data_IF_636830566395
#
_entry.id   IF_636830566395
#
_cell.length_a   1.000
_cell.length_b   1.000
_cell.length_c   1.000
_cell.angle_alpha   90.00
_cell.angle_beta   90.00
_cell.angle_gamma   90.00
#
_symmetry.space_group_name_H-M   'P 1'
#
loop_
_entity.id
_entity.type
_entity.pdbx_description
1 polymer ?
#
# COMPACT_ATOMS: atom_id res chain seq x y z
N UNK A 1 5.92 24.57 -17.43
CA UNK A 1 6.48 23.79 -16.28
C UNK A 1 4.94 23.43 -15.45
N UNK A 2 5.02 22.23 -15.43
CA UNK A 2 3.25 21.29 -14.96
C UNK A 2 3.47 22.31 -13.53
N UNK A 3 2.42 22.09 -13.37
CA UNK A 3 1.81 22.55 -11.71
C UNK A 3 1.78 21.18 -10.89
N UNK A 4 2.89 20.94 -10.41
CA UNK A 4 2.98 19.53 -9.50
C UNK A 4 1.45 19.24 -8.34
N UNK A 5 1.20 20.63 -7.66
CA UNK A 5 0.14 20.34 -6.87
C UNK A 5 -1.15 20.14 -7.87
N UNK A 6 -1.47 20.60 -8.75
CA UNK A 6 -2.82 20.40 -9.51
C UNK A 6 -2.46 19.11 -10.46
N UNK A 7 -1.59 18.64 -10.76
CA UNK A 7 -1.25 17.65 -10.67
C UNK A 7 -1.74 16.23 -9.97
N UNK A 8 -1.24 16.37 -8.61
CA UNK A 8 -1.73 15.46 -7.68
C UNK A 8 -3.18 15.55 -7.56
N UNK A 9 -3.58 16.96 -7.08
CA UNK A 9 -5.30 16.98 -6.89
C UNK A 9 -6.08 16.30 -8.31
N UNK A 10 -5.99 16.09 -9.66
CA UNK A 10 -6.42 15.72 -10.75
C UNK A 10 -6.21 14.67 -10.46
N UNK A 11 -4.95 13.96 -9.94
CA UNK A 11 -4.54 12.66 -10.00
C UNK A 11 -5.39 11.71 -8.57
N UNK A 12 -5.81 12.36 -7.72
CA UNK A 12 -6.19 12.17 -6.70
C UNK A 12 -8.01 12.28 -7.32
N UNK A 13 -8.93 13.15 -7.57
CA UNK A 13 -9.77 13.09 -8.14
C UNK A 13 -10.50 11.70 -8.98
N UNK A 14 -9.33 11.27 -9.60
CA UNK A 14 -9.83 10.65 -10.73
C UNK A 14 -9.32 8.70 -10.13
N UNK A 15 -8.62 8.92 -9.13
CA UNK A 15 -8.13 7.20 -7.79
C UNK A 15 -9.56 7.54 -7.66
N UNK A 16 -9.75 8.30 -6.65
CA UNK A 16 -10.87 8.52 -6.17
C UNK A 16 -12.16 8.29 -6.44
N UNK A 17 -12.59 8.07 -8.16
CA UNK A 17 -13.84 7.91 -8.25
C UNK A 17 -13.96 6.63 -8.68
N UNK A 18 -12.70 5.98 -9.03
CA UNK A 18 -13.06 5.02 -9.61
C UNK A 18 -13.12 3.87 -8.26
N UNK A 19 -12.43 4.24 -6.62
CA UNK A 19 -12.52 4.30 -5.54
C UNK A 19 -13.92 4.45 -4.65
N UNK A 20 -15.04 5.20 -5.47
CA UNK A 20 -16.56 5.41 -4.98
C UNK A 20 -17.22 4.68 -6.20
N UNK A 21 -16.80 3.69 -6.90
CA UNK A 21 -17.60 3.29 -7.36
C UNK A 21 -17.61 1.61 -7.03
N UNK A 22 -16.07 1.60 -6.32
CA UNK A 22 -15.93 0.02 -5.32
C UNK A 22 -16.49 0.43 -4.14
N UNK A 23 -17.11 0.87 -3.58
CA UNK A 23 -17.52 1.00 -2.26
C UNK A 23 -17.58 0.00 -1.80
N UNK A 24 -16.85 -0.67 -0.30
CA UNK A 24 -17.71 -1.65 0.59
C UNK A 24 -19.36 -1.12 1.18
N UNK A 25 -20.50 -1.09 0.65
CA UNK A 25 -21.75 -1.05 1.55
C UNK A 25 -21.96 -2.04 2.53
N UNK A 26 -21.53 -3.24 2.77
CA UNK A 26 -22.53 -3.55 3.97
C UNK A 26 -20.88 -3.85 4.87
N UNK A 27 -21.51 -4.27 6.39
CA UNK A 27 -20.76 -5.54 6.95
C UNK A 27 -19.47 -3.82 7.06
N UNK A 28 -19.28 -2.72 7.42
CA UNK A 28 -18.36 -1.87 8.26
C UNK A 28 -19.10 -1.30 9.08
N UNK A 29 -18.51 -2.02 10.39
CA UNK A 29 -18.54 -0.78 11.83
C UNK A 29 -18.80 0.23 12.05
N UNK A 30 -19.82 0.79 12.12
CA UNK A 30 -19.92 2.69 12.50
C UNK A 30 -20.33 2.33 13.85
N UNK A 31 -20.55 3.98 13.75
CA UNK A 31 -19.72 4.47 15.71
C UNK A 31 -20.64 5.27 15.64
N UNK A 32 -21.43 5.77 16.77
CA UNK A 32 -22.05 6.56 16.78
C UNK A 32 -21.60 6.96 18.36
N UNK A 33 -21.42 8.50 19.01
CA UNK A 33 -20.88 8.95 20.09
C UNK A 33 -22.41 9.53 20.33
N UNK A 34 -22.66 9.49 21.77
CA UNK A 34 -24.14 10.01 22.32
C UNK A 34 -24.05 10.47 23.45
N UNK A 35 -24.52 11.23 24.10
CA UNK A 35 -25.08 11.80 25.48
C UNK A 35 -26.77 11.09 25.76
N UNK A 36 -27.47 11.62 24.48
CA UNK A 36 -28.50 10.98 24.89
C UNK A 36 -29.36 9.92 25.15
N UNK A 37 -29.95 9.57 26.11
CA UNK A 37 -30.74 8.15 26.28
C UNK A 37 -32.03 7.50 25.22
N UNK A 38 -32.72 9.14 24.57
CA UNK A 38 -33.59 8.31 23.54
C UNK A 38 -32.72 8.07 22.14
N UNK A 39 -31.55 8.19 22.20
CA UNK A 39 -30.62 7.93 20.65
C UNK A 39 -29.85 5.92 21.01
N UNK A 40 -29.78 6.20 22.51
CA UNK A 40 -29.13 4.80 23.45
C UNK A 40 -30.66 3.77 22.95
N UNK A 41 -31.70 4.35 23.45
CA UNK A 41 -33.05 3.11 23.31
C UNK A 41 -33.55 3.27 21.51
N UNK A 42 -32.80 3.99 20.88
CA UNK A 42 -33.18 3.93 19.21
C UNK A 42 -32.36 2.66 18.83
N UNK A 43 -31.08 3.00 19.29
CA UNK A 43 -30.21 2.27 18.48
C UNK A 43 -30.11 0.80 19.17
N UNK A 44 -30.80 0.75 20.62
CA UNK A 44 -30.78 -0.77 21.32
C UNK A 44 -31.27 -1.41 20.74
N UNK A 45 -32.54 -0.84 20.40
CA UNK A 45 -34.18 -1.57 19.72
C UNK A 45 -34.25 -1.40 17.95
N UNK A 46 -33.30 -1.10 17.60
CA UNK A 46 -33.11 -1.19 15.99
C UNK A 46 -33.28 -2.62 15.06
N UNK A 47 -33.88 -3.48 14.65
CA UNK A 47 -33.93 -4.67 14.13
C UNK A 47 -32.86 -4.85 13.18
N UNK A 48 -32.82 -3.44 12.46
CA UNK A 48 -31.64 -3.45 11.52
C UNK A 48 -30.12 -3.47 11.74
N UNK A 49 -29.84 -3.44 12.94
CA UNK A 49 -28.47 -3.30 13.17
C UNK A 49 -28.20 -4.37 13.79
N UNK A 50 -26.99 -4.71 13.90
CA UNK A 50 -26.01 -5.77 15.35
C UNK A 50 -25.17 -4.49 15.68
N UNK A 51 -25.75 -4.25 17.60
CA UNK A 51 -24.33 -4.00 18.35
C UNK A 51 -23.58 -4.60 18.51
N UNK A 52 -22.18 -4.08 18.25
CA UNK A 52 -20.93 -4.94 18.22
C UNK A 52 -20.02 -4.95 20.03
N UNK A 53 -20.42 -3.22 20.47
CA UNK A 53 -20.30 -2.96 21.68
C UNK A 53 -21.09 -1.58 22.47
N UNK A 54 -20.87 -1.78 23.60
CA UNK A 54 -21.25 -0.40 24.30
C UNK A 54 -20.06 0.33 25.13
N UNK A 55 -19.28 1.43 24.77
CA UNK A 55 -18.32 1.93 25.71
C UNK A 55 -18.38 3.18 26.33
N UNK A 56 -18.69 3.02 27.32
CA UNK A 56 -18.40 4.76 28.21
C UNK A 56 -17.23 5.56 27.91
N UNK A 57 -17.11 6.74 27.30
CA UNK A 57 -16.17 7.67 26.92
C UNK A 57 -15.60 7.98 28.08
N UNK A 58 -16.83 8.71 28.63
CA UNK A 58 -17.00 9.94 29.48
C UNK A 58 -18.83 9.75 30.34
N UNK A 59 -18.26 9.95 31.92
CA UNK A 59 -19.66 10.00 32.94
C UNK A 59 -20.88 10.36 31.79
N UNK A 60 -20.79 11.49 30.87
CA UNK A 60 -22.38 11.38 30.11
C UNK A 60 -22.12 11.20 28.64
N UNK A 61 -21.25 10.49 28.00
CA UNK A 61 -20.68 10.15 26.68
C UNK A 61 -20.53 8.42 26.58
N UNK A 62 -21.36 8.11 25.94
CA UNK A 62 -21.42 6.76 25.47
C UNK A 62 -20.92 6.59 23.69
N UNK A 63 -20.20 5.85 23.09
CA UNK A 63 -19.66 5.24 22.29
C UNK A 63 -20.36 4.00 22.10
N UNK A 64 -21.35 3.89 21.12
CA UNK A 64 -22.50 2.69 20.37
C UNK A 64 -21.25 2.11 18.75
N UNK A 65 -21.05 0.94 18.72
CA UNK A 65 -20.47 0.46 17.67
C UNK A 65 -21.55 -0.41 17.18
N UNK A 66 -21.85 -0.20 15.88
CA UNK A 66 -23.12 -1.20 15.68
C UNK A 66 -22.54 -1.65 14.02
N UNK A 67 -23.06 -2.73 13.73
CA UNK A 67 -23.15 -3.17 12.22
C UNK A 67 -24.56 -3.27 11.59
N UNK A 68 -24.97 -2.96 10.35
CA UNK A 68 -25.63 -3.01 9.69
C UNK A 68 -26.31 -4.53 9.60
N UNK A 69 -27.41 -5.13 9.54
CA UNK A 69 -27.51 -6.58 8.57
C UNK A 69 -27.77 -6.41 6.96
N UNK A 70 -27.27 -7.25 6.51
CA UNK A 70 -26.98 -7.22 5.15
C UNK A 70 -28.67 -7.26 4.30
N UNK A 71 -29.28 -7.47 5.02
CA UNK A 71 -30.53 -7.33 4.60
C UNK A 71 -31.31 -6.00 4.10
N UNK A 72 -30.78 -5.08 5.58
CA UNK A 72 -31.16 -3.90 5.24
C UNK A 72 -30.12 -2.45 4.96
N UNK A 73 -28.80 -3.27 4.38
CA UNK A 73 -27.84 -2.40 3.73
C UNK A 73 -28.57 -2.07 2.41
N UNK A 74 -28.46 -0.39 2.50
CA UNK A 74 -28.88 -0.06 1.28
C UNK A 74 -27.79 0.10 0.78
N UNK A 75 -27.42 -0.19 -0.90
CA UNK A 75 -26.24 0.31 -1.61
C UNK A 75 -26.27 2.03 -1.66
N UNK A 76 -24.50 2.52 -1.65
CA UNK A 76 -24.39 3.75 -1.60
C UNK A 76 -24.98 4.09 -3.20
N UNK A 77 -25.44 5.40 -3.40
CA UNK A 77 -25.91 5.88 -5.18
C UNK A 77 -24.71 5.58 -6.31
N UNK A 78 -23.46 6.41 -5.53
CA UNK A 78 -22.55 6.19 -6.63
C UNK A 78 -21.31 5.27 -6.55
N UNK A 79 -21.98 3.98 -5.77
CA UNK A 79 -21.81 2.58 -6.22
C UNK A 79 -22.20 1.93 -7.32
N UNK A 80 -20.99 1.12 -8.33
CA UNK A 80 -20.83 0.91 -9.34
C UNK A 80 -20.24 -0.53 -9.12
N UNK A 81 -20.64 -1.55 -8.73
CA UNK A 81 -19.05 -2.57 -9.00
C UNK A 81 -18.86 -2.85 -9.97
N UNK A 82 -19.81 -3.32 -10.96
CA UNK A 82 -19.25 -3.63 -12.71
C UNK A 82 -18.03 -2.66 -12.91
N UNK A 83 -18.81 -1.72 -13.06
CA UNK A 83 -17.73 -0.57 -13.42
C UNK A 83 -16.47 -1.22 -13.04
N UNK A 84 -16.05 -1.06 -11.41
CA UNK A 84 -14.94 -1.78 -10.40
C UNK A 84 -14.67 -2.72 -11.14
N UNK A 85 -15.39 -3.75 -11.27
CA UNK A 85 -14.61 -5.06 -11.95
C UNK A 85 -13.90 -5.04 -13.48
N UNK A 86 -15.04 -4.38 -14.25
CA UNK A 86 -14.32 -3.98 -15.57
C UNK A 86 -13.19 -3.07 -15.68
N UNK A 87 -12.45 -1.94 -14.88
CA UNK A 87 -12.06 -1.27 -14.84
C UNK A 87 -10.68 -2.35 -14.30
N UNK A 88 -10.71 -2.67 -13.48
CA UNK A 88 -9.32 -3.22 -12.49
C UNK A 88 -9.59 -4.86 -13.50
N UNK A 89 -10.28 -5.45 -13.75
CA UNK A 89 -10.04 -6.51 -15.34
C UNK A 89 -9.23 -5.88 -16.32
N UNK A 90 -9.53 -4.81 -16.70
CA UNK A 90 -8.88 -4.06 -17.92
C UNK A 90 -7.58 -3.86 -17.91
N UNK A 91 -7.32 -3.24 -16.55
CA UNK A 91 -6.10 -3.11 -16.22
C UNK A 91 -5.16 -4.28 -16.25
N UNK A 92 -5.48 -5.49 -15.31
CA UNK A 92 -4.90 -6.39 -15.10
C UNK A 92 -4.63 -7.51 -16.51
N UNK A 93 -5.31 -6.96 -17.63
CA UNK A 93 -4.92 -7.50 -18.92
C UNK A 93 -4.01 -6.66 -19.46
N UNK A 94 -4.00 -5.71 -19.57
CA UNK A 94 -3.33 -4.63 -19.79
C UNK A 94 -2.17 -4.79 -19.61
N UNK A 95 -1.39 -5.06 -17.97
CA UNK A 95 -0.44 -5.40 -17.54
C UNK A 95 0.07 -6.78 -18.01
N UNK A 96 -0.87 -7.52 -18.38
CA UNK A 96 -0.53 -8.73 -18.31
C UNK A 96 0.07 -8.93 -19.93
N UNK A 97 -0.72 -8.09 -21.18
CA UNK A 97 0.14 -8.20 -22.01
C UNK A 97 1.32 -7.46 -22.45
N UNK A 98 1.95 -6.24 -21.18
CA UNK A 98 3.21 -5.71 -21.69
C UNK A 98 3.97 -7.08 -20.60
N UNK A 99 3.74 -7.43 -19.70
CA UNK A 99 4.36 -8.94 -19.16
C UNK A 99 4.64 -9.69 -20.42
N UNK A 100 3.90 -10.29 -21.20
CA UNK A 100 4.09 -10.86 -22.43
C UNK A 100 5.13 -10.40 -23.49
N UNK A 101 4.93 -9.17 -23.82
CA UNK A 101 5.82 -8.72 -24.41
C UNK A 101 7.11 -8.90 -23.75
N UNK A 102 7.57 -8.34 -22.96
CA UNK A 102 8.87 -8.86 -22.49
C UNK A 102 9.17 -9.98 -22.00
N UNK A 103 8.34 -10.87 -21.59
CA UNK A 103 8.71 -12.78 -21.65
C UNK A 103 9.12 -12.84 -23.27
N UNK A 104 8.75 -12.79 -24.11
CA UNK A 104 8.46 -13.01 -25.62
C UNK A 104 9.70 -12.48 -25.96
N UNK A 105 9.74 -11.28 -25.92
CA UNK A 105 11.83 -10.72 -26.33
C UNK A 105 12.73 -10.93 -25.80
N UNK A 106 13.43 -11.61 -27.05
CA UNK A 106 14.93 -12.33 -26.53
C UNK A 106 15.66 -11.40 -25.64
N UNK A 107 16.51 -12.02 -24.82
CA UNK A 107 17.53 -11.50 -24.07
C UNK A 107 16.59 -10.34 -23.00
N UNK A 108 15.44 -10.38 -23.31
CA UNK A 108 14.76 -9.74 -21.69
C UNK A 108 13.80 -10.51 -19.88
N UNK A 109 14.05 -10.09 -19.18
CA UNK A 109 14.04 -10.91 -18.06
C UNK A 109 12.99 -10.11 -17.33
N UNK A 110 11.61 -10.78 -17.13
CA UNK A 110 10.64 -9.89 -16.57
C UNK A 110 11.43 -10.19 -14.50
N UNK A 111 10.96 -8.83 -14.01
CA UNK A 111 11.79 -9.30 -12.67
C UNK A 111 10.54 -8.78 -11.53
N UNK A 112 9.81 -7.80 -11.41
CA UNK A 112 8.78 -7.74 -10.60
C UNK A 112 7.50 -7.25 -11.40
N UNK A 113 6.37 -7.20 -11.04
CA UNK A 113 5.51 -6.57 -11.22
C UNK A 113 4.30 -6.28 -9.89
N UNK A 114 3.77 -4.62 -9.96
CA UNK A 114 2.77 -4.13 -9.39
C UNK A 114 1.46 -3.41 -9.62
N UNK A 115 0.73 -4.00 -10.00
CA UNK A 115 -0.73 -2.85 -10.28
C UNK A 115 -0.62 -2.48 -11.89
N UNK A 116 0.31 -1.34 -11.66
CA UNK A 116 0.49 -0.93 -13.04
C UNK A 116 2.02 -0.51 -13.35
N UNK A 117 2.88 -0.96 -12.64
CA UNK A 117 4.25 -0.77 -12.69
C UNK A 117 4.67 -2.36 -13.22
N UNK A 118 6.17 -2.52 -13.67
CA UNK A 118 7.20 -3.42 -14.09
C UNK A 118 8.25 -3.36 -13.71
N UNK A 119 9.38 -4.12 -13.73
CA UNK A 119 10.58 -3.79 -13.61
C UNK A 119 11.22 -5.28 -14.05
N UNK A 120 11.74 -4.82 -14.81
CA UNK A 120 12.08 -6.03 -15.98
C UNK A 120 13.79 -5.21 -16.74
N UNK A 121 14.51 -6.40 -17.09
CA UNK A 121 16.11 -6.41 -17.72
C UNK A 121 15.52 -6.29 -19.17
N UNK A 122 16.47 -5.93 -19.96
CA UNK A 122 16.83 -6.16 -21.63
C UNK A 122 17.50 -5.51 -22.27
N UNK A 123 18.18 -5.42 -23.42
CA UNK A 123 19.50 -5.08 -24.02
C UNK A 123 19.41 -3.31 -24.09
N UNK A 124 20.43 -2.94 -24.39
CA UNK A 124 20.01 -1.59 -24.20
C UNK A 124 19.37 -0.48 -25.46
N UNK A 125 19.22 -1.22 -26.28
CA UNK A 125 19.01 -0.68 -27.81
C UNK A 125 17.36 -1.53 -27.97
N UNK A 126 16.77 -2.13 -27.01
CA UNK A 126 15.73 -3.25 -27.21
C UNK A 126 15.10 -3.07 -26.19
N UNK A 127 14.32 -2.46 -26.04
CA UNK A 127 13.27 -2.00 -25.26
C UNK A 127 11.70 -2.66 -25.67
N UNK A 128 11.73 -3.95 -24.79
CA UNK A 128 10.37 -4.14 -25.90
C UNK A 128 8.95 -3.83 -25.60
N UNK A 129 9.47 -2.70 -24.89
CA UNK A 129 7.96 -1.77 -24.64
C UNK A 129 7.30 -0.33 -25.15
N UNK A 130 6.45 0.04 -25.79
CA UNK A 130 6.07 1.36 -26.42
C UNK A 130 6.17 2.36 -25.41
N UNK A 131 7.52 3.27 -24.85
CA UNK A 131 6.97 4.14 -23.89
C UNK A 131 6.63 5.18 -24.35
N UNK A 132 5.58 6.04 -23.49
CA UNK A 132 5.36 7.67 -23.79
C UNK A 132 4.47 7.95 -22.67
N UNK A 133 3.94 9.25 -22.66
CA UNK A 133 3.64 10.15 -22.11
C UNK A 133 2.05 10.38 -22.01
N UNK A 134 1.31 9.84 -22.68
CA UNK A 134 -0.04 10.16 -22.86
C UNK A 134 -0.59 8.94 -21.32
N UNK A 135 -2.06 8.92 -21.48
CA UNK A 135 -2.95 8.32 -20.95
C UNK A 135 -2.69 6.49 -21.65
N UNK A 136 -2.04 5.59 -20.74
CA UNK A 136 -2.24 4.41 -21.08
C UNK A 136 -0.90 3.77 -21.10
N UNK A 137 0.02 5.09 -21.74
CA UNK A 137 1.56 4.51 -22.08
C UNK A 137 1.77 3.99 -20.75
N UNK A 138 3.25 3.12 -20.98
CA UNK A 138 4.12 2.83 -20.27
C UNK A 138 5.08 4.48 -19.76
N UNK A 139 5.07 4.67 -18.88
CA UNK A 139 6.54 6.09 -18.79
C UNK A 139 7.57 5.37 -17.75
N UNK A 140 8.80 5.72 -18.35
CA UNK A 140 10.13 5.64 -17.84
C UNK A 140 10.08 5.96 -16.36
N UNK A 141 10.09 5.83 -14.86
CA UNK A 141 10.11 6.02 -13.73
C UNK A 141 11.15 6.12 -13.32
N UNK A 142 12.22 6.19 -14.13
CA UNK A 142 13.77 6.93 -13.50
C UNK A 142 14.65 7.19 -14.78
N UNK A 143 14.30 8.14 -15.74
CA UNK A 143 14.48 8.23 -17.28
C UNK A 143 16.52 8.67 -17.13
N UNK A 144 16.94 9.58 -15.97
CA UNK A 144 17.84 9.61 -15.54
C UNK A 144 18.87 9.04 -15.17
N UNK A 145 18.37 7.84 -14.84
CA UNK A 145 18.81 6.63 -13.57
C UNK A 145 19.33 5.22 -14.76
N UNK A 146 20.31 4.80 -14.34
CA UNK A 146 20.56 3.04 -15.06
C UNK A 146 20.46 2.33 -13.46
N UNK A 147 19.52 1.27 -13.75
CA UNK A 147 19.78 0.40 -12.58
C UNK A 147 20.84 -0.97 -12.86
N UNK A 148 21.85 -0.75 -11.54
CA UNK A 148 22.31 -1.92 -11.44
C UNK A 148 22.47 -2.88 -11.24
N UNK A 149 20.99 -3.16 -9.99
CA UNK A 149 21.23 -4.32 -9.14
C UNK A 149 19.99 -4.25 -8.80
N UNK A 150 18.95 -5.07 -9.03
CA UNK A 150 17.68 -4.94 -8.29
C UNK A 150 17.55 -6.34 -7.60
N UNK A 151 16.77 -6.56 -6.31
CA UNK A 151 16.80 -7.40 -5.18
C UNK A 151 15.30 -7.34 -4.76
N UNK A 152 14.88 -8.52 -4.27
CA UNK A 152 13.30 -8.54 -4.51
C UNK A 152 12.67 -9.40 -2.87
N UNK A 153 12.44 -8.83 -2.25
CA UNK A 153 12.01 -9.86 -1.20
C UNK A 153 10.63 -9.87 -1.09
N UNK A 154 9.95 -10.19 -1.78
CA UNK A 154 8.66 -10.45 -2.25
C UNK A 154 7.19 -9.16 -2.64
N UNK A 155 6.52 -9.76 -2.60
CA UNK A 155 5.08 -8.83 -3.27
C UNK A 155 5.15 -7.03 -2.52
N UNK A 156 5.59 -6.27 -2.96
CA UNK A 156 5.99 -5.04 -2.24
C UNK A 156 7.20 -4.56 -1.24
N UNK A 157 7.88 -5.48 -1.53
CA UNK A 157 9.26 -5.26 -0.92
C UNK A 157 10.46 -5.27 -1.82
N UNK A 158 10.93 -4.51 -2.84
CA UNK A 158 12.18 -4.41 -3.22
C UNK A 158 13.10 -3.08 -3.09
N UNK A 159 14.45 -3.70 -3.26
CA UNK A 159 15.18 -2.39 -3.77
C UNK A 159 16.18 -2.23 -4.71
N UNK A 160 16.41 -1.42 -5.42
CA UNK A 160 17.04 -0.82 -6.48
C UNK A 160 18.73 -0.05 -5.95
N UNK A 161 19.46 -0.33 -6.64
CA UNK A 161 20.80 0.42 -6.94
C UNK A 161 20.90 0.84 -7.79
N UNK A 162 21.07 2.38 -8.09
CA UNK A 162 20.94 2.96 -9.57
C UNK A 162 22.32 3.96 -9.39
N UNK A 163 22.35 4.58 -10.67
CA UNK A 163 23.72 5.07 -10.99
C UNK A 163 23.01 6.38 -11.96
N UNK A 164 23.42 7.75 -12.00
CA UNK A 164 22.52 8.61 -12.88
C UNK A 164 23.35 8.30 -14.42
N UNK A 165 22.43 8.62 -15.79
CA UNK A 165 23.22 8.51 -16.49
C UNK A 165 24.71 10.09 -17.10
N UNK A 166 24.32 10.66 -16.56
CA UNK A 166 25.13 11.80 -16.69
C UNK A 166 26.10 12.09 -15.65
N UNK A 167 26.00 11.42 -14.74
CA UNK A 167 27.95 11.47 -14.40
C UNK A 167 28.01 9.53 -13.67
N UNK A 168 28.45 9.19 -14.41
CA UNK A 168 29.12 7.67 -14.73
C UNK A 168 29.84 7.56 -13.70
N UNK A 169 30.23 6.70 -12.73
CA UNK A 169 31.07 6.27 -11.66
C UNK A 169 30.90 7.26 -10.55
N UNK A 170 29.31 7.95 -9.94
CA UNK A 170 29.37 8.85 -8.92
C UNK A 170 28.77 7.59 -7.70
N UNK A 171 28.73 8.33 -6.46
CA UNK A 171 27.88 7.18 -5.64
C UNK A 171 26.52 6.90 -5.97
N UNK A 172 25.89 5.79 -6.13
CA UNK A 172 24.94 5.28 -6.44
C UNK A 172 23.73 5.71 -5.51
N UNK A 173 22.58 5.69 -6.14
CA UNK A 173 21.51 6.34 -5.43
C UNK A 173 20.78 4.91 -5.46
N UNK A 174 20.17 4.85 -3.69
CA UNK A 174 19.67 3.57 -3.80
C UNK A 174 17.94 3.95 -3.14
N UNK A 175 17.09 2.91 -3.81
CA UNK A 175 15.42 3.16 -3.31
C UNK A 175 15.48 1.63 -3.11
N UNK A 176 14.44 2.13 -1.62
CA UNK A 176 13.45 0.66 -0.92
C UNK A 176 12.45 1.11 -0.69
N UNK A 177 12.02 -0.05 -1.00
CA UNK A 177 10.34 -0.24 -0.96
C UNK A 177 9.94 -1.46 0.03
N UNK A 178 9.82 -1.19 0.98
CA UNK A 178 8.82 -1.87 2.11
C UNK A 178 7.59 -1.67 2.63
N UNK A 179 6.81 -2.37 2.20
CA UNK A 179 5.73 -2.34 2.75
C UNK A 179 5.26 -2.73 3.84
N UNK A 180 4.26 -1.81 4.87
CA UNK A 180 3.78 -1.46 6.58
C UNK A 180 5.11 -1.13 7.04
N UNK A 181 6.50 -0.28 6.34
CA UNK A 181 7.78 0.34 7.31
C UNK A 181 7.76 2.10 6.82
N UNK A 182 7.81 2.69 7.38
CA UNK A 182 8.31 4.04 7.07
C UNK A 182 9.64 4.06 7.05
N UNK A 183 10.23 4.70 6.03
CA UNK A 183 11.48 4.92 5.89
C UNK A 183 12.08 6.08 6.33
N UNK A 184 11.90 6.64 7.38
CA UNK A 184 12.62 7.54 7.82
C UNK A 184 14.39 7.34 7.95
N UNK A 185 14.37 8.73 8.31
CA UNK A 185 15.67 8.74 8.64
C UNK A 185 16.59 8.16 9.76
N UNK A 186 16.20 7.79 10.56
CA UNK A 186 16.29 6.85 11.45
C UNK A 186 16.62 5.40 11.44
N UNK A 187 15.00 4.77 11.00
CA UNK A 187 15.05 3.47 10.31
C UNK A 187 15.94 3.44 9.48
N UNK A 188 16.36 4.34 8.26
CA UNK A 188 17.90 3.94 7.59
C UNK A 188 19.27 3.82 8.09
N UNK A 189 19.27 5.07 8.73
CA UNK A 189 21.01 5.51 9.06
C UNK A 189 21.07 4.92 10.54
N UNK A 190 20.08 4.01 11.30
CA UNK A 190 20.43 4.29 12.78
C UNK A 190 19.89 2.26 12.97
N UNK A 191 18.87 2.12 12.54
CA UNK A 191 18.33 1.18 12.73
C UNK A 191 18.66 -0.43 11.35
N UNK A 192 19.28 0.23 10.48
CA UNK A 192 20.06 -0.56 9.38
C UNK A 192 18.80 -1.09 8.23
N UNK A 193 17.67 0.05 8.18
CA UNK A 193 17.05 -0.48 6.73
C UNK A 193 17.69 0.31 5.72
N UNK A 194 18.58 -0.18 4.94
CA UNK A 194 19.49 0.09 4.00
C UNK A 194 19.42 -0.91 2.88
N UNK A 195 19.58 -0.41 1.83
CA UNK A 195 19.83 -1.49 0.70
C UNK A 195 20.75 -2.67 0.99
N UNK A 196 21.42 -2.56 1.66
CA UNK A 196 22.54 -3.91 1.32
C UNK A 196 22.43 -4.62 2.40
N UNK A 197 21.51 -3.84 4.13
CA UNK A 197 20.91 -4.69 4.88
C UNK A 197 20.37 -5.58 4.65
N UNK A 198 19.08 -4.73 3.31
CA UNK A 198 17.94 -5.23 2.79
C UNK A 198 18.42 -6.76 2.33
N UNK A 199 18.93 -6.58 1.32
CA UNK A 199 19.29 -7.07 0.43
C UNK A 199 20.34 -8.59 1.10
N UNK A 200 21.18 -8.55 2.17
CA UNK A 200 21.72 -9.02 2.53
C UNK A 200 20.20 -10.35 3.33
N UNK A 201 19.81 -9.60 3.99
CA UNK A 201 18.18 -10.47 4.76
C UNK A 201 17.79 -11.27 3.55
N UNK A 202 17.50 -10.82 2.10
CA UNK A 202 16.89 -11.52 1.37
C UNK A 202 17.79 -12.60 0.53
N UNK A 203 18.97 -12.63 0.73
CA UNK A 203 19.88 -13.77 0.58
C UNK A 203 20.30 -15.05 1.87
N UNK A 204 19.98 -14.24 2.98
CA UNK A 204 20.19 -15.29 4.02
C UNK A 204 19.15 -15.98 4.14
N UNK A 205 17.92 -15.45 3.19
CA UNK A 205 16.58 -16.24 3.69
C UNK A 205 16.47 -17.25 2.45
N UNK A 206 17.18 -17.09 1.24
CA UNK A 206 17.06 -17.56 0.75
C UNK A 206 18.10 -19.27 0.54
N UNK A 207 18.82 -18.69 1.54
CA UNK A 207 20.07 -19.87 2.16
C UNK A 207 19.42 -20.75 3.06
N UNK A 208 17.99 -20.00 3.79
CA UNK A 208 17.22 -20.83 4.82
C UNK A 208 17.42 -20.66 6.31
N UNK A 209 18.70 -19.38 6.59
CA UNK A 209 18.51 -18.53 6.99
C UNK A 209 17.24 -17.37 7.83
N UNK A 210 16.67 -17.19 8.91
CA UNK A 210 16.37 -15.92 8.92
C UNK A 210 16.67 -15.24 10.46
N UNK A 211 17.49 -14.03 9.51
CA UNK A 211 17.51 -12.84 10.24
C UNK A 211 16.44 -11.87 10.10
N UNK A 212 15.48 -11.45 11.46
CA UNK A 212 14.46 -10.38 10.54
C UNK A 212 15.44 -8.85 11.29
N UNK A 213 15.00 -7.89 10.42
CA UNK A 213 15.76 -6.47 10.46
C UNK A 213 14.35 -5.99 11.38
N UNK A 214 14.06 -5.86 12.78
CA UNK A 214 13.26 -5.16 13.75
C UNK A 214 13.92 -3.31 13.97
N UNK A 215 12.37 -2.78 13.33
CA UNK A 215 12.48 -1.35 13.40
C UNK A 215 11.67 -0.71 14.52
N UNK A 216 12.18 0.15 15.44
CA UNK A 216 11.72 0.76 16.61
C UNK A 216 11.20 2.20 16.19
N UNK A 217 10.15 3.06 16.00
CA UNK A 217 9.46 4.37 15.43
C UNK A 217 9.23 4.41 17.35
N UNK A 218 10.41 5.72 17.74
CA UNK A 218 10.20 5.46 19.32
C UNK A 218 9.07 6.97 19.37
N UNK A 219 8.57 7.30 18.23
CA UNK A 219 7.39 8.88 18.72
C UNK A 219 6.40 8.45 17.64
N UNK A 220 5.65 7.02 17.76
CA UNK A 220 4.46 7.17 16.77
C UNK A 220 3.49 6.83 17.55
N UNK A 221 2.64 8.12 17.37
CA UNK A 221 1.16 8.71 17.70
C UNK A 221 0.25 7.32 17.66
N UNK A 222 -0.36 7.46 19.14
CA UNK A 222 -1.30 6.61 18.99
C UNK A 222 -2.81 7.44 19.72
N UNK A 223 -3.41 7.54 19.03
CA UNK A 223 -4.96 7.72 19.47
C UNK A 223 -5.54 7.28 20.24
N UNK A 224 -6.16 7.66 21.59
CA UNK A 224 -7.03 7.16 22.12
C UNK A 224 -8.17 7.44 22.05
N UNK A 225 -9.49 6.94 21.25
CA UNK A 225 -10.69 7.48 21.51
C UNK A 225 -11.14 7.53 22.95
N UNK A 226 -11.44 6.76 23.90
CA UNK A 226 -11.11 6.64 25.00
C UNK A 226 -10.97 7.73 25.87
N UNK A 227 -9.64 7.98 25.76
CA UNK A 227 -9.38 9.17 26.64
C UNK A 227 -9.14 10.58 26.07
N UNK A 228 -9.65 10.23 24.90
CA UNK A 228 -10.04 12.08 24.35
C UNK A 228 -8.58 12.42 24.10
N UNK A 229 -7.56 11.40 24.20
CA UNK A 229 -5.81 11.64 23.98
C UNK A 229 -5.40 11.04 22.96
N UNK A 230 -4.34 11.91 22.64
CA UNK A 230 -2.69 11.43 21.56
C UNK A 230 -1.73 10.92 22.49
N UNK A 231 -1.42 9.60 22.94
CA UNK A 231 -0.11 9.34 23.45
C UNK A 231 0.81 9.16 22.46
N UNK A 232 2.02 9.57 22.78
CA UNK A 232 3.04 8.89 21.87
C UNK A 232 4.11 7.76 22.58
N UNK A 233 3.71 7.02 21.93
CA UNK A 233 4.31 5.50 22.57
C UNK A 233 4.92 4.85 21.14
N UNK A 234 6.02 3.96 21.48
CA UNK A 234 7.59 3.08 20.89
C UNK A 234 6.67 2.03 19.92
N UNK A 235 6.53 2.23 18.77
CA UNK A 235 5.73 0.81 17.78
C UNK A 235 7.43 0.03 17.38
N UNK A 236 7.25 -0.68 17.57
CA UNK A 236 8.05 -2.02 16.73
C UNK A 236 7.57 -2.38 15.74
N UNK A 237 8.42 -2.58 14.51
CA UNK A 237 8.01 -3.43 13.60
C UNK A 237 8.80 -4.60 12.89
N UNK A 238 8.65 -5.27 12.77
CA UNK A 238 9.11 -6.30 12.03
C UNK A 238 9.49 -6.71 10.95
N UNK A 239 10.62 -6.48 9.67
CA UNK A 239 10.49 -6.73 8.83
C UNK A 239 11.07 -8.26 8.38
N UNK A 240 10.21 -9.06 7.62
CA UNK A 240 9.89 -10.29 7.30
C UNK A 240 10.02 -10.56 5.78
N UNK A 241 11.35 -11.06 5.51
CA UNK A 241 11.57 -11.27 4.07
C UNK A 241 10.51 -12.84 3.63
N UNK A 242 9.79 -12.39 2.49
CA UNK A 242 7.99 -12.89 2.21
C UNK A 242 7.26 -13.18 3.42
N UNK A 243 6.35 -11.74 2.96
CA UNK A 243 4.65 -11.77 3.44
C UNK A 243 4.09 -12.43 2.80
N UNK A 244 3.69 -13.74 3.26
CA UNK A 244 2.45 -13.93 2.22
C UNK A 244 1.17 -13.53 3.19
N UNK A 245 0.05 -13.02 2.32
CA UNK A 245 -1.19 -12.36 2.42
C UNK A 245 -1.69 -13.43 2.97
N UNK A 246 -1.88 -13.32 4.94
CA UNK A 246 -3.31 -14.21 5.23
C UNK A 246 -2.63 -15.38 6.23
N UNK A 247 -1.01 -15.28 6.52
CA UNK A 247 -0.73 -15.85 7.80
C UNK A 247 -1.12 -15.15 9.23
N UNK A 248 -1.81 -15.34 9.71
CA UNK A 248 -2.32 -14.70 11.12
C UNK A 248 -0.44 -15.57 11.67
N UNK A 249 -0.31 -14.81 12.99
CA UNK A 249 0.91 -15.43 14.07
C UNK A 249 0.13 -16.70 14.21
N UNK A 250 1.10 -17.96 14.19
CA UNK A 250 0.05 -18.78 15.43
C UNK A 250 0.74 -18.16 16.53
N UNK A 251 -0.70 -18.13 17.66
CA UNK A 251 -0.16 -18.16 18.83
C UNK A 251 0.37 -18.83 20.08
#
# INVERSE_FOLDING_TARGET
MVNKGKRTQAKLCLNNLWGRFSLRNFGLSQCVVTDDPAVYTKYSNDPSIIINFFEELTDDLLLISYTKKKEFVEEHDSSNVIISLWTTSAARIHLLHAMQQVVRTPDCSLLYTDTDSLIFSHPIDNCPLQLGPHLGEFTDEYPDFNILEFCSGGAKQYGLKMEKKDEPGCEPVYVLKVRGMTLNWDAINNQGMRYDTFKEKVFNFAEGDYDPIIVSYPNFLRPSVKDGSVTTLPLKKIYKTLRRKGSSPPF
#
